data_IF_813237809016
#
_entry.id   IF_813237809016
#
_cell.length_a   1.000
_cell.length_b   1.000
_cell.length_c   1.000
_cell.angle_alpha   90.00
_cell.angle_beta   90.00
_cell.angle_gamma   90.00
#
_symmetry.space_group_name_H-M   'P 1'
#
loop_
_entity.id
_entity.type
_entity.pdbx_description
1 polymer ?
#
# COMPACT_ATOMS: atom_id res chain seq x y z
N UNK A 1 -8.76 -14.00 -11.87
CA UNK A 1 -9.49 -13.13 -11.94
C UNK A 1 -8.62 -11.89 -11.77
N UNK A 2 -8.76 -10.72 -12.21
CA UNK A 2 -8.00 -9.50 -12.59
C UNK A 2 -8.18 -8.76 -11.19
N UNK A 3 -7.52 -7.50 -10.56
CA UNK A 3 -8.07 -6.62 -9.58
C UNK A 3 -9.20 -5.93 -10.14
N UNK A 4 -9.51 -5.71 -10.95
CA UNK A 4 -10.30 -4.42 -11.33
C UNK A 4 -12.02 -5.27 -11.10
N UNK A 5 -11.61 -7.18 -11.81
CA UNK A 5 -12.75 -7.82 -11.66
C UNK A 5 -13.19 -8.00 -10.34
N UNK A 6 -12.26 -7.75 -9.22
CA UNK A 6 -12.50 -8.20 -7.97
C UNK A 6 -13.20 -7.36 -7.25
N UNK A 7 -12.74 -6.03 -7.63
CA UNK A 7 -13.02 -4.82 -7.33
C UNK A 7 -14.75 -4.50 -7.58
N UNK A 8 -15.19 -4.96 -8.45
CA UNK A 8 -16.47 -4.74 -9.55
C UNK A 8 -17.20 -5.88 -8.78
N UNK A 9 -16.99 -6.99 -8.61
CA UNK A 9 -17.26 -7.83 -7.61
C UNK A 9 -17.63 -7.64 -6.12
N UNK A 10 -16.63 -7.05 -5.64
CA UNK A 10 -16.98 -6.94 -4.33
C UNK A 10 -17.68 -5.89 -4.45
N UNK A 11 -18.08 -4.25 -5.40
CA UNK A 11 -18.52 -3.40 -5.00
C UNK A 11 -20.13 -3.84 -5.04
N UNK A 12 -20.23 -4.80 -6.09
CA UNK A 12 -21.60 -5.47 -6.11
C UNK A 12 -22.32 -6.46 -4.41
N UNK A 13 -21.13 -6.67 -4.24
CA UNK A 13 -21.44 -7.75 -2.84
C UNK A 13 -21.84 -6.61 -1.77
N UNK A 14 -21.00 -5.44 -1.65
CA UNK A 14 -21.03 -4.77 -0.62
C UNK A 14 -22.66 -3.39 -0.74
N UNK A 15 -22.95 -3.39 -2.42
CA UNK A 15 -23.99 -3.13 -2.62
C UNK A 15 -25.35 -4.22 -1.82
N UNK A 16 -25.24 -5.05 -2.35
CA UNK A 16 -26.36 -5.75 -1.86
C UNK A 16 -26.36 -5.84 -0.28
N UNK A 17 -25.33 -6.27 0.50
CA UNK A 17 -25.14 -6.11 2.02
C UNK A 17 -26.06 -4.95 2.56
N UNK A 18 -26.14 -3.54 1.46
CA UNK A 18 -26.72 -2.22 2.32
C UNK A 18 -25.78 -2.24 3.65
N UNK A 19 -26.39 -1.90 4.50
CA UNK A 19 -25.20 -1.04 5.62
C UNK A 19 -24.07 -1.57 6.56
N UNK A 20 -24.27 -2.80 6.33
CA UNK A 20 -23.11 -3.90 6.01
C UNK A 20 -22.36 -3.45 5.58
N UNK A 21 -22.29 -3.28 3.96
CA UNK A 21 -21.29 -3.09 2.88
C UNK A 21 -21.31 -1.50 3.07
N UNK A 22 -22.10 -0.30 3.67
CA UNK A 22 -21.37 0.96 3.41
C UNK A 22 -20.24 1.49 3.54
N UNK A 23 -18.92 0.80 4.28
CA UNK A 23 -17.87 1.05 4.45
C UNK A 23 -17.18 0.77 2.91
N UNK A 24 -17.26 -0.70 2.52
CA UNK A 24 -16.46 -1.26 1.68
C UNK A 24 -17.11 -0.70 0.07
N UNK A 25 -18.25 -0.11 0.50
CA UNK A 25 -18.82 0.16 -1.03
C UNK A 25 -17.96 1.74 -1.58
N UNK A 26 -18.13 2.59 0.00
CA UNK A 26 -17.46 4.11 0.00
C UNK A 26 -15.98 3.94 -0.80
N UNK A 27 -15.11 2.98 -0.11
CA UNK A 27 -13.94 2.34 -0.37
C UNK A 27 -13.54 2.59 -1.35
N UNK A 28 -14.31 0.77 -2.22
CA UNK A 28 -13.89 0.57 -3.24
C UNK A 28 -14.35 1.60 -4.72
N UNK A 29 -15.21 2.40 -4.12
CA UNK A 29 -15.90 3.75 -4.67
C UNK A 29 -14.38 4.70 -5.50
N UNK A 30 -14.06 4.97 -4.47
CA UNK A 30 -12.59 5.55 -4.36
C UNK A 30 -11.50 5.20 -4.83
N UNK A 31 -11.34 3.65 -4.83
CA UNK A 31 -10.40 3.07 -5.53
C UNK A 31 -10.09 3.26 -7.43
N UNK A 32 -11.84 2.70 -7.23
CA UNK A 32 -12.37 2.77 -8.48
C UNK A 32 -11.84 4.08 -9.32
N UNK A 33 -12.79 5.22 -8.75
CA UNK A 33 -12.35 6.54 -9.30
C UNK A 33 -10.63 6.81 -9.61
N UNK A 34 -10.24 6.01 -8.52
CA UNK A 34 -8.79 7.01 -8.67
C UNK A 34 -8.37 6.16 -9.76
N UNK A 35 -8.42 5.10 -10.03
CA UNK A 35 -8.26 4.28 -11.37
C UNK A 35 -8.22 4.80 -12.14
N UNK A 36 -9.66 5.36 -12.36
CA UNK A 36 -10.28 5.61 -13.61
C UNK A 36 -9.95 7.21 -14.17
N UNK A 37 -9.38 7.65 -13.09
CA UNK A 37 -8.48 9.08 -13.19
C UNK A 37 -7.16 9.14 -13.52
N UNK A 38 -6.34 8.19 -12.82
CA UNK A 38 -5.19 7.56 -13.75
C UNK A 38 -4.97 6.99 -14.96
N UNK A 39 -6.14 6.52 -15.46
CA UNK A 39 -6.49 5.71 -16.98
C UNK A 39 -6.45 7.15 -17.88
N UNK A 40 -7.08 7.63 -17.39
CA UNK A 40 -7.81 8.86 -18.42
C UNK A 40 -6.49 10.00 -18.25
N UNK A 41 -5.99 10.27 -17.17
CA UNK A 41 -5.12 11.33 -17.38
C UNK A 41 -4.28 10.64 -17.95
N UNK A 42 -3.72 9.50 -17.63
CA UNK A 42 -2.24 8.84 -18.12
C UNK A 42 -2.08 8.62 -19.57
N UNK A 43 -3.69 8.42 -20.03
CA UNK A 43 -4.35 6.99 -21.24
C UNK A 43 -3.50 6.21 -21.45
N UNK A 44 -3.74 5.17 -20.46
CA UNK A 44 -3.24 4.23 -20.43
C UNK A 44 -4.48 2.69 -19.78
N UNK A 45 -4.20 2.23 -19.84
CA UNK A 45 -4.65 1.40 -18.84
C UNK A 45 -4.51 0.30 -17.80
N UNK A 46 -4.69 0.34 -16.41
CA UNK A 46 -4.02 0.11 -15.31
C UNK A 46 -3.75 -1.73 -15.48
N UNK A 47 -2.45 -2.37 -15.08
CA UNK A 47 -2.42 -3.62 -14.95
C UNK A 47 -3.09 -3.88 -13.33
N UNK A 48 -2.51 -4.97 -12.53
CA UNK A 48 -3.06 -5.46 -11.28
C UNK A 48 -1.91 -4.16 -10.39
N UNK A 49 -0.29 -4.44 -11.25
CA UNK A 49 0.67 -3.78 -10.55
C UNK A 49 0.05 -2.17 -9.89
N UNK A 50 -0.25 -1.40 -11.43
CA UNK A 50 -0.69 -0.49 -10.97
C UNK A 50 -1.78 -0.33 -10.29
N UNK A 51 -3.06 -0.62 -10.48
CA UNK A 51 -3.61 -1.13 -8.70
C UNK A 51 -3.27 -1.15 -7.51
N UNK A 52 -2.32 -1.87 -7.33
CA UNK A 52 -1.87 -1.79 -6.10
C UNK A 52 -1.21 -0.95 -6.17
N UNK A 53 -1.01 -0.22 -6.70
CA UNK A 53 0.13 1.24 -6.52
C UNK A 53 -0.71 2.02 -6.02
N UNK A 54 -2.39 2.30 -6.57
CA UNK A 54 -3.22 3.37 -5.91
C UNK A 54 -4.00 2.25 -4.52
N UNK A 55 -4.05 1.48 -4.42
CA UNK A 55 -3.98 0.61 -3.41
C UNK A 55 -3.37 1.33 -2.08
N UNK A 56 -2.17 1.33 -2.02
CA UNK A 56 -0.54 1.24 -1.12
C UNK A 56 -0.86 3.11 -0.78
N UNK A 57 -0.93 3.44 -2.07
CA UNK A 57 -1.40 5.15 -1.53
C UNK A 57 -2.54 5.20 -0.85
N UNK A 58 -3.88 4.85 -1.06
CA UNK A 58 -4.44 4.89 -0.55
C UNK A 58 -4.68 4.61 1.13
N UNK A 59 -3.93 3.74 1.32
CA UNK A 59 -3.75 2.94 2.48
C UNK A 59 -2.49 3.86 3.48
N UNK A 60 -1.95 4.76 2.51
CA UNK A 60 -1.01 5.58 3.29
C UNK A 60 -1.39 6.31 3.82
N UNK A 61 -2.33 7.34 2.89
CA UNK A 61 -3.10 8.53 3.44
C UNK A 61 -3.94 8.10 4.32
N UNK A 62 -4.16 6.89 4.48
CA UNK A 62 -5.36 6.38 5.85
C UNK A 62 -4.84 6.00 7.09
N UNK A 63 -3.39 5.89 6.84
CA UNK A 63 -2.00 5.87 8.15
C UNK A 63 -1.73 6.95 8.68
N UNK A 64 -1.46 7.94 7.63
CA UNK A 64 -1.39 9.37 8.16
C UNK A 64 -3.13 10.05 8.69
N UNK A 65 -3.65 10.00 8.40
CA UNK A 65 -5.16 10.15 8.81
C UNK A 65 -5.22 9.58 10.10
N UNK A 66 -4.46 8.48 10.14
CA UNK A 66 -5.11 7.33 11.72
C UNK A 66 -4.42 8.46 12.94
N UNK A 67 -3.15 8.28 12.33
CA UNK A 67 -1.98 9.18 13.43
C UNK A 67 -2.50 10.86 13.64
N UNK A 68 -2.94 11.43 12.99
CA UNK A 68 -3.76 12.69 13.35
C UNK A 68 -4.79 12.45 14.30
N UNK A 69 -6.06 11.60 14.10
CA UNK A 69 -7.09 10.88 14.52
C UNK A 69 -6.27 10.66 16.31
N UNK A 70 -5.74 10.00 16.24
CA UNK A 70 -4.91 9.28 17.74
C UNK A 70 -4.18 10.26 18.37
N UNK A 71 -3.82 11.35 18.08
CA UNK A 71 -3.40 12.82 18.25
C UNK A 71 -4.72 13.20 18.82
N UNK A 72 -5.47 13.51 18.53
CA UNK A 72 -6.52 14.27 18.37
C UNK A 72 -7.67 13.49 19.36
N UNK A 73 -7.65 12.44 19.99
CA UNK A 73 -8.44 11.61 20.84
C UNK A 73 -9.60 11.47 20.07
N UNK A 74 -9.87 11.23 18.90
CA UNK A 74 -11.27 11.00 17.91
C UNK A 74 -11.16 9.59 18.07
N UNK A 75 -11.81 9.07 18.57
CA UNK A 75 -12.06 7.45 19.09
C UNK A 75 -13.15 7.44 17.52
N UNK A 76 -14.07 8.32 17.48
CA UNK A 76 -15.13 8.05 16.42
C UNK A 76 -14.67 7.91 14.81
N UNK A 77 -13.33 8.74 14.43
CA UNK A 77 -12.80 8.77 13.18
C UNK A 77 -11.65 7.64 13.26
N UNK A 78 -10.68 7.43 14.23
CA UNK A 78 -10.07 6.15 14.86
C UNK A 78 -10.75 4.80 14.46
N UNK A 79 -11.60 4.80 14.90
CA UNK A 79 -12.75 3.22 13.96
C UNK A 79 -13.24 3.36 13.04
N UNK A 80 -13.41 4.47 12.31
CA UNK A 80 -13.76 4.59 10.95
C UNK A 80 -12.32 4.39 9.91
N UNK A 81 -11.76 5.10 10.49
CA UNK A 81 -10.60 5.25 9.12
C UNK A 81 -9.83 3.31 9.72
N UNK A 82 -9.61 2.75 10.62
CA UNK A 82 -9.40 1.40 10.83
C UNK A 82 -10.05 0.91 10.13
N UNK A 83 -11.44 0.88 9.99
CA UNK A 83 -12.44 0.27 9.06
C UNK A 83 -11.93 0.30 7.30
N UNK A 84 -11.52 1.09 7.08
CA UNK A 84 -11.25 1.45 5.79
C UNK A 84 -10.31 0.62 5.29
N UNK A 85 -8.93 0.87 6.13
CA UNK A 85 -8.21 0.54 6.45
C UNK A 85 -8.32 -1.32 6.29
N UNK A 86 -8.88 -1.99 6.76
CA UNK A 86 -9.40 -3.00 6.88
C UNK A 86 -9.88 -3.51 5.51
N UNK A 87 -10.94 -2.32 4.45
CA UNK A 87 -11.26 -2.95 3.47
C UNK A 87 -9.71 -3.18 2.34
N UNK A 88 -9.01 -1.85 2.37
CA UNK A 88 -8.09 -2.01 1.52
C UNK A 88 -7.19 -3.19 1.88
N UNK A 89 -6.43 -3.89 2.90
CA UNK A 89 -5.65 -4.67 3.68
C UNK A 89 -6.30 -6.19 2.31
N UNK A 90 -7.44 -5.92 2.22
CA UNK A 90 -7.92 -7.28 1.65
C UNK A 90 -7.40 -7.57 0.40
N UNK A 91 -7.20 -6.22 -0.26
CA UNK A 91 -6.53 -6.10 -1.66
C UNK A 91 -4.75 -6.26 -1.66
N UNK A 92 -4.32 -5.86 -0.96
CA UNK A 92 -2.79 -5.54 -0.68
C UNK A 92 -1.96 -6.79 -0.28
N UNK A 93 -1.01 -7.12 -0.52
CA UNK A 93 -0.44 -8.60 -0.13
C UNK A 93 -0.15 -8.08 1.16
N UNK A 94 0.59 -9.13 2.02
CA UNK A 94 1.14 -9.38 3.41
C UNK A 94 2.22 -8.20 3.31
N UNK A 95 1.97 -7.19 4.34
CA UNK A 95 2.83 -6.45 4.52
C UNK A 95 4.12 -7.24 5.59
N UNK A 96 5.28 -6.42 4.78
CA UNK A 96 6.57 -6.96 5.46
C UNK A 96 6.85 -6.36 6.67
N UNK A 97 6.89 -7.09 7.82
CA UNK A 97 7.71 -6.41 8.86
C UNK A 97 9.02 -5.88 8.91
N UNK A 98 9.02 -4.96 9.59
CA UNK A 98 10.53 -4.40 9.62
C UNK A 98 11.94 -5.45 10.04
N UNK A 99 11.54 -6.29 10.53
CA UNK A 99 12.75 -7.49 10.62
C UNK A 99 12.75 -8.06 9.33
N UNK A 100 11.72 -8.48 8.56
CA UNK A 100 11.82 -8.52 7.01
C UNK A 100 12.33 -8.08 6.27
N UNK A 101 12.26 -6.78 6.31
CA UNK A 101 13.14 -5.82 5.65
C UNK A 101 14.11 -5.73 5.91
N UNK A 102 14.58 -6.36 7.42
CA UNK A 102 16.14 -5.82 7.61
C UNK A 102 16.97 -6.75 6.56
N UNK A 103 16.21 -7.75 6.75
CA UNK A 103 17.23 -9.43 5.97
C UNK A 103 17.09 -8.96 4.82
N UNK A 104 15.84 -8.57 3.99
CA UNK A 104 16.14 -8.50 2.86
C UNK A 104 17.09 -7.28 2.53
N UNK A 105 17.11 -6.16 2.91
CA UNK A 105 18.52 -5.07 2.90
C UNK A 105 19.79 -5.59 3.49
N UNK A 106 20.11 -6.85 4.19
CA UNK A 106 21.24 -6.87 4.65
C UNK A 106 21.56 -8.18 2.84
N UNK A 107 20.91 -8.99 2.54
CA UNK A 107 20.94 -9.43 1.71
C UNK A 107 21.36 -8.60 -0.10
N UNK A 108 20.62 -7.54 0.30
CA UNK A 108 20.79 -6.68 -1.02
C UNK A 108 22.39 -6.40 -0.84
N UNK A 109 22.71 -5.71 0.32
CA UNK A 109 24.43 -5.23 0.57
C UNK A 109 25.49 -6.11 0.45
N UNK A 110 25.28 -7.75 0.60
CA UNK A 110 25.44 -8.79 0.37
C UNK A 110 25.93 -9.01 -0.95
N UNK A 111 25.02 -8.65 -1.89
CA UNK A 111 24.85 -9.14 -3.44
C UNK A 111 25.82 -7.78 -4.02
N UNK A 112 25.74 -6.85 -3.43
CA UNK A 112 26.19 -5.40 -4.24
C UNK A 112 27.95 -5.71 -4.05
N UNK A 113 28.37 -6.51 -3.30
CA UNK A 113 30.05 -6.58 -2.90
C UNK A 113 30.50 -5.82 -2.49
N UNK A 114 31.33 -5.29 -3.13
CA UNK A 114 32.12 -3.63 -3.37
C UNK A 114 31.44 -2.63 -3.61
N UNK A 115 30.78 -2.33 -4.24
CA UNK A 115 30.12 -1.45 -4.84
C UNK A 115 28.59 -0.60 -3.95
N UNK A 116 28.85 -1.25 -2.31
CA UNK A 116 27.98 -0.70 -1.50
C UNK A 116 27.46 0.57 -1.63
N UNK A 117 26.38 0.89 -2.35
CA UNK A 117 25.72 2.59 -1.96
C UNK A 117 24.12 2.21 -2.01
N UNK A 118 23.57 3.39 -1.77
CA UNK A 118 21.75 3.61 -1.92
C UNK A 118 21.34 3.08 -3.22
N UNK A 119 22.20 4.03 -4.44
CA UNK A 119 21.70 3.29 -5.66
C UNK A 119 21.56 1.74 -5.65
N UNK A 120 22.49 0.88 -5.61
CA UNK A 120 23.08 -0.20 -6.10
C UNK A 120 22.11 -1.21 -4.90
N UNK A 121 21.47 -0.93 -3.19
CA UNK A 121 21.52 -1.39 -2.86
C UNK A 121 19.36 -1.53 -2.63
N UNK A 122 19.34 -0.96 -2.91
CA UNK A 122 17.72 -0.49 -3.92
C UNK A 122 17.31 -1.07 -4.84
N UNK A 123 18.05 -0.63 -5.62
CA UNK A 123 17.84 -1.72 -7.13
C UNK A 123 17.63 -3.32 -6.56
N UNK A 124 18.21 -3.71 -5.69
CA UNK A 124 17.72 -5.07 -5.03
C UNK A 124 16.98 -5.30 -4.22
N UNK A 125 16.54 -4.35 -3.35
CA UNK A 125 15.49 -4.07 -2.43
C UNK A 125 14.38 -3.53 -3.53
N UNK A 126 14.01 -3.35 -4.30
CA UNK A 126 12.85 -2.43 -4.25
C UNK A 126 11.50 -3.33 -5.21
N UNK A 127 12.33 -4.81 -6.02
CA UNK A 127 11.81 -6.16 -6.59
C UNK A 127 11.29 -6.65 -5.29
N UNK A 128 11.53 -6.56 -4.39
CA UNK A 128 11.40 -7.53 -3.32
C UNK A 128 10.40 -6.87 -2.31
N UNK A 129 10.29 -5.63 -1.93
CA UNK A 129 9.38 -4.51 -0.89
C UNK A 129 8.35 -3.97 -2.27
N UNK A 130 8.47 -3.45 -3.28
CA UNK A 130 7.74 -3.01 -4.22
C UNK A 130 6.26 -3.56 -3.43
N UNK A 131 4.78 -2.95 -2.80
CA UNK A 131 3.78 -3.31 -2.69
C UNK A 131 3.45 -4.08 -1.44
N UNK A 132 4.56 -4.51 -0.78
CA UNK A 132 4.69 -5.38 0.47
C UNK A 132 5.23 -4.19 1.49
N UNK A 133 5.97 -3.20 1.05
CA UNK A 133 6.36 -2.27 2.43
C UNK A 133 5.92 -1.06 1.87
N UNK A 134 6.17 0.27 2.70
CA UNK A 134 6.12 1.14 2.89
C UNK A 134 7.70 2.03 2.47
N UNK A 135 7.91 2.41 1.23
CA UNK A 135 8.79 2.69 0.53
C UNK A 135 9.25 3.83 1.64
N UNK A 136 9.37 4.61 2.06
CA UNK A 136 9.69 5.41 3.46
C UNK A 136 10.21 4.48 4.28
N UNK A 137 9.73 3.68 4.75
CA UNK A 137 10.35 2.87 6.13
C UNK A 137 11.42 2.31 5.13
N UNK A 138 11.49 1.52 4.33
CA UNK A 138 12.36 0.72 3.67
C UNK A 138 13.65 1.60 3.26
N UNK A 139 13.28 2.92 2.88
CA UNK A 139 14.43 3.57 2.33
C UNK A 139 14.95 3.49 4.16
N UNK A 140 14.74 4.25 4.69
CA UNK A 140 14.61 4.58 6.26
C UNK A 140 16.10 3.74 6.75
N UNK A 141 15.09 2.16 6.79
CA UNK A 141 16.19 0.60 6.82
C UNK A 141 17.75 0.58 6.16
N UNK A 142 17.42 0.78 4.85
CA UNK A 142 18.18 1.01 3.71
C UNK A 142 19.94 2.15 3.89
N UNK A 143 18.90 3.14 4.68
CA UNK A 143 20.10 4.02 4.68
C UNK A 143 20.74 3.54 6.06
N UNK A 144 20.12 3.21 7.41
CA UNK A 144 20.90 3.11 8.34
C UNK A 144 21.70 1.64 8.70
N UNK A 145 21.78 0.64 7.52
CA UNK A 145 23.06 -0.01 7.19
C UNK A 145 23.75 0.07 6.26
N UNK A 146 23.52 0.79 5.41
CA UNK A 146 24.52 1.69 4.21
C UNK A 146 25.61 3.05 4.68
N UNK A 147 24.56 3.47 5.68
CA UNK A 147 25.27 5.04 6.45
C UNK A 147 26.95 4.40 7.30
N UNK A 148 27.87 4.55 6.90
CA UNK A 148 28.96 4.16 7.22
C UNK A 148 29.90 5.65 7.96
#
# INVERSE_FOLDING_TARGET
>A
MSLKDQLKEDMKAAMKAREEGKTALSVIRMVNSAIKNTEINDKIELDDAGIFGILAKEMKTRQDSLTEFEKAGREDLISHVKEEMAVLQKYLPEQLKDDEIRIIVQEAIAACGDNVNMGNVMKHVMPKTKGHADGKVVNNIAVSYTHL
#
